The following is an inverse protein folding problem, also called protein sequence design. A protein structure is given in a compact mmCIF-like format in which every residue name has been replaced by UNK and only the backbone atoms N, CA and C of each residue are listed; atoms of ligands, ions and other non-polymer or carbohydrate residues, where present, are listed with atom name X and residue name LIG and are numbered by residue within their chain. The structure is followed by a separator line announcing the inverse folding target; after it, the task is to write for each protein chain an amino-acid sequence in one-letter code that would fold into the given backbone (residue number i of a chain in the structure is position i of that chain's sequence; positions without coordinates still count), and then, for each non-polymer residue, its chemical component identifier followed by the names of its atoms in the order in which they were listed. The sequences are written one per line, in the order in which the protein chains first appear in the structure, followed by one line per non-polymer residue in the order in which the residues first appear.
data_IF_748999702677
#
_entry.id   IF_748999702677
#
_cell.length_a   1.000
_cell.length_b   1.000
_cell.length_c   1.000
_cell.angle_alpha   90.00
_cell.angle_beta   90.00
_cell.angle_gamma   90.00
#
_symmetry.space_group_name_H-M   'P 1'
#
loop_
_entity.id
_entity.type
_entity.pdbx_description
1 polymer ?
#
# COMPACT_ATOMS: atom_id res chain seq x y z
N UNK A 1 0.62 16.70 9.95
CA UNK A 1 -0.40 15.06 9.83
C UNK A 1 -0.38 14.62 8.67
N UNK A 2 -0.68 14.85 7.62
CA UNK A 2 0.05 14.13 6.36
C UNK A 2 1.69 13.02 6.58
N UNK A 3 2.26 14.02 6.97
CA UNK A 3 3.48 13.25 7.01
C UNK A 3 3.77 12.65 8.09
N UNK A 4 2.95 12.51 9.32
CA UNK A 4 3.03 11.79 10.10
C UNK A 4 1.99 10.06 9.89
N UNK A 5 1.30 10.13 9.41
CA UNK A 5 0.12 9.39 8.54
C UNK A 5 0.76 8.31 7.22
N UNK A 6 1.65 8.85 7.03
CA UNK A 6 2.86 8.09 6.11
C UNK A 6 4.23 7.29 7.05
N UNK A 7 4.59 7.62 7.64
CA UNK A 7 5.72 7.04 9.05
C UNK A 7 4.80 6.84 9.56
N UNK A 8 3.47 6.52 10.28
CA UNK A 8 2.79 5.29 10.37
C UNK A 8 2.60 3.89 9.43
N UNK A 9 2.44 4.42 8.05
CA UNK A 9 1.95 3.33 7.10
C UNK A 9 2.98 3.09 6.75
N UNK A 10 4.43 3.28 6.60
CA UNK A 10 5.29 3.17 5.74
C UNK A 10 5.87 1.23 6.13
N UNK A 11 5.95 1.36 7.42
CA UNK A 11 6.02 -0.10 8.04
C UNK A 11 5.68 -0.97 7.78
N UNK A 12 4.10 -0.95 7.76
CA UNK A 12 3.27 -1.75 7.56
C UNK A 12 3.31 -2.22 5.94
N UNK A 13 3.51 -1.57 5.11
CA UNK A 13 3.72 -1.00 3.71
C UNK A 13 4.74 -2.28 3.76
N UNK A 14 5.54 -2.45 4.06
CA UNK A 14 7.12 -2.81 3.61
C UNK A 14 7.41 -3.90 4.36
N UNK A 15 6.64 -4.42 5.45
CA UNK A 15 6.40 -6.08 5.96
C UNK A 15 4.99 -6.54 5.01
N UNK A 16 4.04 -5.91 4.29
CA UNK A 16 3.05 -7.17 3.69
C UNK A 16 4.07 -6.76 2.26
N UNK A 17 4.83 -6.22 1.65
CA UNK A 17 5.84 -6.17 0.62
C UNK A 17 6.92 -7.14 0.54
N UNK A 18 7.77 -7.69 1.75
CA UNK A 18 8.36 -8.42 2.15
C UNK A 18 7.53 -9.93 1.85
N UNK A 19 7.09 -9.81 2.73
CA UNK A 19 5.86 -11.10 3.28
C UNK A 19 5.16 -11.73 1.93
N UNK A 20 4.17 -10.80 0.98
CA UNK A 20 3.55 -11.00 0.33
C UNK A 20 4.27 -11.27 -1.05
N UNK A 21 5.61 -10.55 -0.99
CA UNK A 21 6.74 -10.91 -2.46
C UNK A 21 7.14 -12.36 -2.18
N UNK A 22 7.30 -13.38 -1.21
CA UNK A 22 8.34 -14.41 -1.37
C UNK A 22 7.11 -15.46 -1.98
N UNK A 23 5.77 -15.24 -2.08
CA UNK A 23 4.91 -15.97 -2.93
C UNK A 23 4.39 -15.00 -3.93
N UNK A 24 3.77 -14.08 -3.90
CA UNK A 24 3.63 -13.41 -5.61
C UNK A 24 4.35 -11.83 -5.70
N UNK A 25 5.70 -12.37 -5.75
CA UNK A 25 6.64 -11.29 -6.25
C UNK A 25 6.31 -9.90 -7.60
N UNK A 26 5.77 -10.31 -8.56
CA UNK A 26 4.95 -9.60 -9.26
C UNK A 26 3.82 -8.88 -9.07
N UNK A 27 3.06 -9.78 -8.24
CA UNK A 27 1.66 -9.18 -8.09
C UNK A 27 2.06 -7.87 -6.75
N UNK A 28 2.85 -8.21 -6.03
CA UNK A 28 3.21 -7.14 -5.04
C UNK A 28 4.32 -6.37 -5.84
N UNK A 29 5.28 -6.22 -6.58
CA UNK A 29 5.54 -5.23 -6.98
C UNK A 29 4.35 -4.09 -7.60
N UNK A 30 3.40 -4.83 -8.33
CA UNK A 30 2.51 -4.01 -9.06
C UNK A 30 1.90 -3.15 -7.92
N UNK A 31 1.44 -3.84 -7.22
CA UNK A 31 0.50 -3.17 -5.74
C UNK A 31 1.26 -2.21 -5.37
N UNK A 32 3.13 -2.10 -5.32
CA UNK A 32 3.45 -1.73 -4.26
C UNK A 32 4.19 -0.10 -5.33
N UNK A 33 3.86 -0.25 -6.54
CA UNK A 33 4.00 0.92 -7.39
C UNK A 33 3.08 1.52 -7.50
N UNK A 34 1.62 1.18 -7.27
CA UNK A 34 0.27 1.52 -7.29
C UNK A 34 0.23 2.32 -5.89
N UNK A 35 0.63 1.64 -4.97
CA UNK A 35 0.66 2.43 -3.47
C UNK A 35 1.39 3.52 -3.53
N UNK A 36 2.54 3.58 -3.68
CA UNK A 36 3.98 4.55 -4.13
C UNK A 36 3.37 5.50 -4.79
N UNK A 37 2.54 5.50 -6.17
CA UNK A 37 2.07 6.51 -6.91
C UNK A 37 0.77 6.93 -6.38
N UNK A 38 -0.59 6.16 -5.76
CA UNK A 38 -1.33 7.13 -4.66
C UNK A 38 -0.68 7.70 -3.44
N UNK A 39 0.23 7.27 -2.80
CA UNK A 39 0.68 8.27 -1.89
C UNK A 39 1.58 8.98 -2.49
N UNK A 40 1.73 9.85 -3.61
CA UNK A 40 2.86 10.51 -4.07
C UNK A 40 1.36 11.66 -4.21
N UNK A 41 0.14 11.01 -5.23
CA UNK A 41 -0.70 11.72 -5.60
C UNK A 41 -1.62 12.44 -3.85
N UNK A 42 -1.51 11.82 -3.09
CA UNK A 42 -1.81 12.09 -1.97
C UNK A 42 -1.42 13.57 -1.46
N UNK A 43 -0.02 13.20 -1.42
CA UNK A 43 0.96 14.32 -0.95
C UNK A 43 0.54 15.57 -1.69
N UNK A 44 0.38 15.44 -2.79
CA UNK A 44 0.44 16.63 -3.91
C UNK A 44 -0.79 16.96 -3.70
N UNK A 45 -2.38 16.47 -3.45
CA UNK A 45 -3.31 16.82 -3.33
C UNK A 45 -3.77 17.44 -2.16
N UNK A 46 -2.25 16.98 -1.00
CA UNK A 46 -2.45 17.68 0.40
C UNK A 46 -2.00 19.25 0.62
N UNK A 47 -0.90 19.28 -0.56
CA UNK A 47 -0.04 20.57 -0.29
C UNK A 47 -1.58 21.52 -1.04
N UNK A 48 -2.33 21.33 -1.76
CA UNK A 48 -3.22 22.08 -2.40
C UNK A 48 -4.71 22.28 -1.60
N UNK A 49 -4.37 22.51 -0.58
CA UNK A 49 -5.11 23.11 0.75
C UNK A 49 -6.89 22.62 0.73
N UNK A 50 -6.80 21.95 -0.68
CA UNK A 50 -8.41 21.46 -0.47
C UNK A 50 -8.36 19.77 -0.29
N UNK A 51 -9.37 19.84 1.03
CA UNK A 51 -9.47 18.36 0.95
C UNK A 51 -10.06 17.26 0.28
N UNK A 52 -10.89 17.79 -0.58
CA UNK A 52 -11.56 16.63 -1.61
C UNK A 52 -10.22 16.65 -2.71
N UNK A 53 -9.26 16.90 -2.55
CA UNK A 53 -7.99 16.45 -4.07
C UNK A 53 -7.33 15.49 -3.25
N UNK A 54 -7.55 15.32 -2.37
CA UNK A 54 -6.44 14.61 -1.24
C UNK A 54 -6.96 12.93 -1.23
N UNK A 55 -7.95 12.32 -1.73
CA UNK A 55 -8.64 11.43 -1.90
C UNK A 55 -8.84 10.94 -2.92
N UNK A 56 -9.26 12.01 -4.30
CA UNK A 56 -9.76 11.55 -5.46
C UNK A 56 -8.55 10.51 -6.30
N UNK A 57 -7.24 10.76 -6.34
CA UNK A 57 -6.47 9.81 -6.61
C UNK A 57 -5.55 9.49 -5.45
N UNK A 58 -5.77 9.70 -4.29
CA UNK A 58 -5.00 9.31 -3.15
C UNK A 58 -5.48 7.90 -2.59
N UNK A 59 -6.89 8.17 -2.42
CA UNK A 59 -7.23 7.19 -2.07
C UNK A 59 -7.00 5.78 -3.01
N UNK A 60 -6.74 5.33 -3.80
CA UNK A 60 -5.98 4.26 -4.43
C UNK A 60 -5.32 3.63 -3.64
N UNK A 61 -4.27 4.21 -2.68
CA UNK A 61 -3.21 3.72 -1.47
C UNK A 61 -4.29 2.73 -0.78
N UNK A 62 -5.85 2.56 -0.41
CA UNK A 62 -6.41 1.59 0.34
C UNK A 62 -6.33 0.32 -0.06
N UNK A 63 -6.83 -0.13 -1.98
CA UNK A 63 -7.05 -1.15 -2.18
C UNK A 63 -5.67 -1.86 -2.30
N UNK A 64 -4.52 -0.99 -3.02
CA UNK A 64 -3.39 -1.54 -2.99
C UNK A 64 -2.85 -1.97 -1.51
N UNK A 65 -2.84 -1.17 -0.36
CA UNK A 65 -3.07 -1.94 0.29
C UNK A 65 -3.82 -3.63 0.97
N UNK A 66 -4.73 -3.73 0.57
CA UNK A 66 -5.55 -4.63 1.08
C UNK A 66 -5.47 -5.79 -0.03
N UNK A 67 -4.94 -5.08 -1.39
CA UNK A 67 -4.03 -6.24 -2.26
C UNK A 67 -2.79 -7.07 -1.71
N UNK A 68 -1.89 -6.25 -1.35
CA UNK A 68 -1.25 -6.24 -0.09
C UNK A 68 -0.99 -7.43 0.81
N UNK A 69 -2.13 -7.54 1.76
CA UNK A 69 -2.41 -7.97 2.99
C UNK A 69 -2.87 -9.24 2.29
N UNK A 70 -3.80 -9.22 1.05
CA UNK A 70 -4.46 -10.84 0.47
C UNK A 70 -3.47 -11.51 0.07
N UNK A 71 -2.17 -11.39 -0.65
CA UNK A 71 -0.95 -12.03 -0.92
C UNK A 71 -0.15 -12.87 0.05
N UNK A 72 -0.04 -11.56 1.67
CA UNK A 72 0.15 -12.05 2.96
C UNK A 72 -0.08 -13.05 3.33
N UNK A 73 -1.49 -13.34 3.58
CA UNK A 73 -2.27 -13.86 3.88
C UNK A 73 -2.34 -15.17 2.82
N UNK A 74 -2.01 -15.46 1.76
CA UNK A 74 -1.92 -16.58 1.10
C UNK A 74 -0.40 -17.17 0.66
N UNK A 75 0.53 -16.29 0.96
CA UNK A 75 1.50 -16.69 1.83
C UNK A 75 1.35 -17.58 3.15
N UNK A 76 1.05 -16.96 3.78
CA UNK A 76 0.86 -17.60 5.40
C UNK A 76 -0.12 -18.77 5.13
N UNK A 77 -1.14 -18.63 4.66
CA UNK A 77 -2.03 -20.13 4.46
C UNK A 77 -1.13 -21.24 3.69
N UNK A 78 0.12 -21.00 2.86
CA UNK A 78 0.82 -21.85 2.19
C UNK A 78 1.41 -22.68 2.83
N UNK A 79 2.13 -21.56 4.29
CA UNK A 79 3.19 -22.30 5.04
C UNK A 79 2.36 -23.31 6.19
N UNK A 80 0.96 -22.66 6.58
CA UNK A 80 0.48 -23.35 7.33
C UNK A 80 -0.15 -24.61 7.27
N UNK A 81 -0.78 -24.66 5.70
CA UNK A 81 -0.98 -26.06 4.91
C UNK A 81 0.10 -26.90 4.71
N UNK A 82 1.33 -26.62 4.80
CA UNK A 82 2.71 -27.23 4.56
C UNK A 82 3.12 -28.10 6.13
#
# INVERSE_FOLDING_TARGET
RGHQNSLETLPIFFALMILGGLKHPSICAALGVLYTAARYAYFVGYATGEPKNRLKLGGLFFPAILGLMLCTLSFGWSLASH
#
